data_IF_470267013577
#
_entry.id   IF_470267013577
#
_cell.length_a   1.000
_cell.length_b   1.000
_cell.length_c   1.000
_cell.angle_alpha   90.00
_cell.angle_beta   90.00
_cell.angle_gamma   90.00
#
_symmetry.space_group_name_H-M   'P 1'
#
loop_
_entity.id
_entity.type
_entity.pdbx_description
1 polymer ?
#
# COMPACT_ATOMS: atom_id res chain seq x y z
N UNK A 1 49.85 -5.40 27.57
CA UNK A 1 49.79 -6.49 26.68
C UNK A 1 48.04 -6.41 26.29
N UNK A 2 47.47 -5.07 25.75
CA UNK A 2 45.97 -4.66 25.17
C UNK A 2 46.18 -5.35 24.02
N UNK A 3 45.28 -6.43 23.84
CA UNK A 3 44.71 -7.24 23.06
C UNK A 3 43.68 -6.03 21.95
N UNK A 4 44.32 -5.42 20.90
CA UNK A 4 43.50 -4.74 19.93
C UNK A 4 42.57 -5.78 18.96
N UNK A 5 41.40 -6.23 19.24
CA UNK A 5 41.15 -7.10 18.56
C UNK A 5 40.73 -6.34 16.98
N UNK A 6 41.48 -6.43 16.08
CA UNK A 6 41.15 -6.34 14.87
C UNK A 6 39.80 -6.18 14.49
N UNK A 7 38.35 -5.38 14.46
CA UNK A 7 37.49 -5.81 13.67
C UNK A 7 37.77 -5.54 12.20
N UNK A 8 37.85 -6.52 11.71
CA UNK A 8 37.69 -6.47 10.57
C UNK A 8 36.72 -5.86 10.04
N UNK A 9 37.23 -5.22 9.07
CA UNK A 9 35.97 -3.42 8.77
C UNK A 9 35.08 -4.51 8.00
N UNK A 10 33.75 -4.07 8.53
CA UNK A 10 32.32 -4.66 8.57
C UNK A 10 32.26 -3.76 7.53
N UNK A 11 31.81 -4.69 6.57
CA UNK A 11 30.93 -3.80 5.75
C UNK A 11 29.39 -3.10 5.82
N UNK A 12 29.69 -1.41 5.65
CA UNK A 12 28.86 -1.13 5.71
C UNK A 12 27.21 -1.38 4.92
N UNK A 13 26.20 -1.11 5.12
CA UNK A 13 25.16 -1.34 5.24
C UNK A 13 24.60 -0.44 3.63
N UNK A 14 25.03 0.46 3.63
CA UNK A 14 25.44 1.02 2.87
C UNK A 14 25.72 1.10 1.40
N UNK A 15 26.97 0.32 1.64
CA UNK A 15 27.43 -0.13 0.30
C UNK A 15 27.00 -1.95 -0.37
N UNK A 16 26.16 -2.17 0.37
CA UNK A 16 25.23 -3.45 0.13
C UNK A 16 24.98 -3.51 -1.47
N UNK A 17 24.84 -4.39 -2.10
CA UNK A 17 24.49 -4.56 -3.50
C UNK A 17 22.98 -4.08 -3.02
N UNK A 18 22.47 -3.08 -4.25
CA UNK A 18 21.20 -2.61 -4.56
C UNK A 18 20.11 -3.92 -4.93
N UNK A 19 20.54 -5.15 -5.85
CA UNK A 19 19.42 -6.13 -5.95
C UNK A 19 19.05 -7.08 -4.67
N UNK A 20 20.28 -6.90 -3.64
CA UNK A 20 20.29 -7.73 -2.63
C UNK A 20 18.94 -6.77 -1.33
N UNK A 21 19.37 -5.74 -1.46
CA UNK A 21 18.91 -4.72 -1.09
C UNK A 21 16.89 -4.73 -1.56
N UNK A 22 16.79 -4.54 -2.78
CA UNK A 22 15.66 -4.66 -3.06
C UNK A 22 15.09 -5.99 -2.81
N UNK A 23 15.70 -7.05 -2.68
CA UNK A 23 15.39 -8.45 -2.33
C UNK A 23 14.87 -8.46 -1.05
N UNK A 24 15.49 -8.07 -0.28
CA UNK A 24 15.10 -7.68 1.32
C UNK A 24 14.06 -7.09 1.81
N UNK A 25 13.77 -6.19 0.76
CA UNK A 25 12.90 -4.79 0.62
C UNK A 25 11.32 -5.66 0.05
N UNK A 26 11.32 -6.94 -0.20
CA UNK A 26 10.27 -7.60 -0.96
C UNK A 26 9.77 -8.01 0.02
N UNK A 27 10.57 -8.88 1.68
CA UNK A 27 10.09 -9.26 3.02
C UNK A 27 9.18 -8.44 3.72
N UNK A 28 9.67 -7.00 3.40
CA UNK A 28 9.24 -5.61 4.44
C UNK A 28 7.37 -5.45 3.84
N UNK A 29 7.08 -5.30 5.19
CA UNK A 29 5.67 -4.53 4.72
C UNK A 29 5.85 -3.16 4.17
N UNK A 30 4.50 -3.10 3.10
CA UNK A 30 5.19 -1.49 2.16
C UNK A 30 5.17 0.06 2.75
N UNK A 31 4.51 0.18 4.07
CA UNK A 31 5.19 0.89 4.97
C UNK A 31 6.65 1.20 6.07
N UNK A 32 6.91 -0.36 5.84
CA UNK A 32 8.43 -0.24 6.84
C UNK A 32 9.46 0.18 5.05
N UNK A 33 8.93 -0.12 4.00
CA UNK A 33 9.64 0.21 2.99
C UNK A 33 9.82 2.15 2.37
N UNK A 34 8.21 2.17 2.79
CA UNK A 34 8.31 3.87 2.30
C UNK A 34 8.68 4.58 3.84
N UNK A 35 8.34 4.48 4.59
CA UNK A 35 8.32 5.58 5.91
C UNK A 35 9.85 4.68 6.78
N UNK A 36 10.37 4.05 6.20
CA UNK A 36 11.49 3.35 6.75
C UNK A 36 12.61 3.22 6.06
N UNK A 37 12.98 2.00 5.59
CA UNK A 37 13.71 1.66 4.49
C UNK A 37 14.52 2.69 3.17
N UNK A 38 12.96 3.23 2.89
CA UNK A 38 13.62 4.15 1.78
C UNK A 38 14.70 5.53 2.00
N UNK A 39 14.12 6.13 3.29
CA UNK A 39 14.90 7.51 4.45
C UNK A 39 16.06 7.06 5.08
N UNK A 40 16.84 5.72 4.46
CA UNK A 40 17.71 5.48 5.57
C UNK A 40 19.05 6.35 4.60
N UNK A 41 19.31 6.20 3.26
CA UNK A 41 20.58 6.79 2.62
C UNK A 41 19.70 6.54 0.74
N UNK A 42 21.09 7.52 0.44
CA UNK A 42 20.12 7.21 -1.44
C UNK A 42 20.20 5.81 -2.10
N UNK A 43 21.37 5.10 -1.58
CA UNK A 43 21.19 3.29 -2.08
C UNK A 43 19.91 2.98 -1.91
N UNK A 44 19.62 3.07 -0.58
CA UNK A 44 18.77 2.43 0.02
C UNK A 44 16.52 2.71 -0.51
N UNK A 45 16.63 4.12 -0.55
CA UNK A 45 16.35 5.05 -1.54
C UNK A 45 15.63 4.53 -2.83
N UNK A 46 16.68 4.35 -3.58
CA UNK A 46 16.77 3.76 -5.19
C UNK A 46 16.57 2.33 -5.02
N UNK A 47 17.08 1.18 -4.41
CA UNK A 47 16.11 -0.16 -3.63
C UNK A 47 15.13 -0.36 -3.43
N UNK A 48 14.57 0.94 -3.01
CA UNK A 48 13.10 0.92 -2.80
C UNK A 48 12.27 1.08 -3.83
N UNK A 49 12.70 1.55 -4.92
CA UNK A 49 11.96 1.77 -6.48
C UNK A 49 12.06 0.51 -6.72
N UNK A 50 12.50 -0.28 -6.81
CA UNK A 50 12.31 -1.94 -7.74
C UNK A 50 10.92 -2.40 -7.78
N UNK A 51 10.70 -2.32 -9.00
CA UNK A 51 9.16 -3.03 -9.09
C UNK A 51 8.52 -4.24 -8.85
N UNK A 52 9.69 -5.10 -8.00
CA UNK A 52 9.26 -6.76 -7.71
C UNK A 52 8.58 -6.11 -6.19
N UNK A 53 8.81 -4.99 -5.57
CA UNK A 53 8.31 -4.56 -4.65
C UNK A 53 6.70 -4.49 -4.59
N UNK A 54 6.82 -3.89 -5.54
CA UNK A 54 5.23 -2.80 -5.84
C UNK A 54 4.15 -4.09 -6.65
N UNK A 55 4.70 -4.74 -7.24
CA UNK A 55 3.72 -5.50 -7.99
C UNK A 55 2.23 -5.94 -7.19
N UNK A 56 2.60 -6.49 -6.16
CA UNK A 56 1.51 -6.64 -4.85
C UNK A 56 2.06 -5.77 -3.75
N UNK A 57 0.65 -4.84 -3.58
CA UNK A 57 0.50 -3.72 -2.61
C UNK A 57 -0.21 -5.12 -1.33
N UNK A 58 -0.16 -4.61 -0.39
CA UNK A 58 -0.61 -5.53 0.88
C UNK A 58 -0.21 -4.40 2.33
N UNK A 59 -1.92 -3.97 2.89
CA UNK A 59 -1.80 -2.77 3.89
C UNK A 59 -2.09 -3.85 4.89
N UNK A 60 -1.11 -4.88 5.62
CA UNK A 60 -1.47 -5.88 6.13
C UNK A 60 -1.25 -4.88 8.39
N UNK A 61 -0.07 -4.01 7.89
CA UNK A 61 0.01 -2.83 9.37
C UNK A 61 -0.93 -2.29 9.21
N UNK A 62 -1.73 -2.77 10.20
CA UNK A 62 -3.05 -1.79 11.16
C UNK A 62 -2.34 -0.84 11.73
N UNK A 63 -1.21 -1.73 13.04
CA UNK A 63 -1.05 -0.55 13.34
C UNK A 63 -0.04 0.70 12.93
N UNK A 64 0.19 0.74 11.95
CA UNK A 64 1.40 1.53 11.34
C UNK A 64 0.32 2.41 11.07
N UNK A 65 -1.17 2.09 11.01
CA UNK A 65 -1.86 3.14 9.73
C UNK A 65 -3.30 3.79 10.39
N UNK A 66 -3.39 4.98 11.07
CA UNK A 66 -4.25 5.49 10.95
C UNK A 66 -5.85 5.36 9.86
N UNK A 67 -6.57 4.79 10.06
CA UNK A 67 -7.55 5.07 9.56
C UNK A 67 -8.71 5.98 10.11
N UNK A 68 -9.36 6.82 9.25
CA UNK A 68 -10.44 7.50 9.15
C UNK A 68 -11.96 6.48 9.46
N UNK A 69 -11.96 6.25 11.01
CA UNK A 69 -13.27 5.77 11.47
C UNK A 69 -14.42 6.59 11.38
N UNK A 70 -15.56 6.58 11.02
CA UNK A 70 -16.37 7.39 11.00
C UNK A 70 -17.41 7.00 12.35
N UNK A 71 -17.24 5.88 13.32
CA UNK A 71 -17.67 5.18 14.02
C UNK A 71 -17.33 5.91 15.66
N UNK A 72 -16.35 6.60 15.64
CA UNK A 72 -15.90 7.76 16.72
C UNK A 72 -14.40 7.28 17.42
N UNK A 73 -14.05 8.40 18.04
CA UNK A 73 -12.58 8.67 18.19
C UNK A 73 -12.25 7.45 20.02
N UNK A 74 -13.49 6.81 20.34
CA UNK A 74 -13.96 5.89 21.58
C UNK A 74 -12.88 4.29 21.58
N UNK A 75 -11.92 4.65 20.68
CA UNK A 75 -10.84 3.55 21.25
C UNK A 75 -9.87 3.85 21.03
N UNK A 76 -9.61 5.51 21.91
CA UNK A 76 -8.04 5.84 22.12
C UNK A 76 -7.65 4.82 23.48
N UNK A 77 -7.28 4.02 22.94
CA UNK A 77 -6.36 2.85 23.58
C UNK A 77 -5.40 4.12 24.15
N UNK A 78 -5.16 3.69 25.44
CA UNK A 78 -3.98 4.26 26.58
C UNK A 78 -2.52 4.72 25.55
N UNK A 79 -2.35 3.62 24.46
CA UNK A 79 -1.11 3.70 23.41
C UNK A 79 -1.40 4.65 22.58
N UNK A 80 -0.48 5.74 22.78
CA UNK A 80 -0.95 6.64 21.93
C UNK A 80 0.59 6.61 20.65
N UNK A 81 1.33 5.55 21.12
CA UNK A 81 2.22 5.32 20.28
C UNK A 81 2.25 4.32 18.59
N UNK A 82 0.77 4.02 19.00
CA UNK A 82 0.93 2.90 17.73
C UNK A 82 0.60 3.13 16.72
N UNK A 83 -0.31 3.78 16.44
CA UNK A 83 -0.51 4.43 14.81
C UNK A 83 0.26 5.89 14.25
N UNK A 84 1.23 5.59 13.71
CA UNK A 84 2.30 6.37 12.57
C UNK A 84 1.54 7.41 11.62
N UNK A 85 0.96 6.76 11.11
CA UNK A 85 0.88 7.44 9.66
C UNK A 85 -0.15 7.42 9.49
N UNK A 86 -1.25 8.47 8.45
CA UNK A 86 -2.69 8.26 7.86
C UNK A 86 -2.59 7.85 7.00
N UNK A 87 -4.14 6.71 6.48
CA UNK A 87 -4.02 5.93 5.02
C UNK A 87 -3.65 6.79 3.93
N UNK A 88 -4.31 8.43 3.90
CA UNK A 88 -4.05 9.10 2.63
C UNK A 88 -2.66 9.14 2.32
N UNK A 89 -1.79 9.66 3.46
CA UNK A 89 -0.20 9.96 3.43
C UNK A 89 0.64 8.62 2.81
N UNK A 90 -0.44 7.41 3.17
CA UNK A 90 0.16 5.62 2.53
C UNK A 90 0.10 5.62 0.93
N UNK A 91 -0.86 6.32 1.18
CA UNK A 91 -1.58 5.62 -0.49
C UNK A 91 -0.79 6.44 -1.23
N UNK A 92 -0.18 8.21 -1.31
CA UNK A 92 0.36 8.84 -1.83
C UNK A 92 1.78 8.72 -2.30
N UNK A 93 2.60 7.74 -0.54
CA UNK A 93 3.60 7.26 -1.23
C UNK A 93 3.83 6.10 -2.49
N UNK A 94 2.95 5.41 -1.70
CA UNK A 94 3.00 4.00 -2.47
C UNK A 94 2.76 4.17 -4.15
N UNK A 95 1.77 5.11 -4.70
CA UNK A 95 2.04 5.56 -5.99
C UNK A 95 3.11 6.71 -6.03
N UNK A 96 4.12 7.23 -5.67
CA UNK A 96 5.06 7.54 -5.69
C UNK A 96 6.45 6.44 -6.43
N UNK A 97 6.69 5.92 -5.53
CA UNK A 97 7.48 4.72 -5.50
C UNK A 97 6.65 3.68 -6.29
N UNK A 98 5.45 3.05 -6.16
CA UNK A 98 5.09 1.71 -7.46
C UNK A 98 4.86 2.58 -8.38
N UNK A 99 4.13 3.69 -8.81
CA UNK A 99 3.59 4.30 -9.90
C UNK A 99 3.06 3.40 -10.78
N UNK A 100 2.76 3.38 -12.08
CA UNK A 100 1.70 2.09 -12.36
C UNK A 100 2.11 0.53 -12.47
N UNK A 101 3.26 0.40 -11.64
CA UNK A 101 3.60 -0.98 -11.32
C UNK A 101 2.28 -2.00 -10.64
N UNK A 102 1.75 -1.73 -9.43
CA UNK A 102 0.67 -2.35 -8.97
C UNK A 102 0.06 -3.10 -9.39
N UNK A 103 -0.06 -4.22 -9.77
CA UNK A 103 -1.25 -5.24 -10.34
C UNK A 103 -1.86 -5.64 -9.51
N UNK A 104 -1.40 -6.07 -7.97
CA UNK A 104 -2.54 -6.53 -7.03
C UNK A 104 -2.26 -5.27 -5.70
N UNK A 105 -3.78 -5.17 -5.44
CA UNK A 105 -3.76 -3.72 -4.30
C UNK A 105 -5.13 -4.53 -3.30
N UNK A 106 -4.55 -4.82 -2.03
CA UNK A 106 -5.14 -5.47 -1.06
C UNK A 106 -5.13 -4.58 0.54
N UNK A 107 -6.37 -4.15 0.69
CA UNK A 107 -6.53 -3.44 1.83
C UNK A 107 -7.06 -4.34 2.91
N UNK A 108 -6.53 -3.86 4.15
CA UNK A 108 -6.45 -4.89 5.54
C UNK A 108 -8.28 -4.68 5.60
N UNK A 109 -8.85 -5.74 6.08
CA UNK A 109 -9.93 -6.03 6.01
C UNK A 109 -10.79 -4.93 7.30
N UNK A 110 -10.11 -4.59 8.39
CA UNK A 110 -10.11 -3.68 9.24
C UNK A 110 -10.13 -2.21 8.21
N UNK A 111 -9.53 -2.01 7.57
CA UNK A 111 -9.42 -0.19 6.92
C UNK A 111 -10.60 0.28 6.51
N UNK A 112 -10.86 1.90 6.74
CA UNK A 112 -12.44 1.82 5.91
C UNK A 112 -11.43 2.98 4.95
N UNK A 113 -12.25 3.03 4.06
CA UNK A 113 -11.83 3.84 3.08
C UNK A 113 -12.86 4.43 2.35
N UNK A 114 -12.15 6.16 2.41
CA UNK A 114 -13.09 7.08 1.47
C UNK A 114 -12.99 7.15 0.35
N UNK A 115 -13.70 8.51 -0.42
CA UNK A 115 -13.81 8.33 -1.68
C UNK A 115 -12.70 8.85 -2.14
N UNK A 116 -12.02 10.14 -1.33
CA UNK A 116 -10.81 10.65 -1.79
C UNK A 116 -9.30 9.27 -2.01
N UNK A 117 -9.14 8.29 -1.39
CA UNK A 117 -8.56 7.27 -0.77
C UNK A 117 -8.63 6.62 -2.05
N UNK A 118 -10.09 6.32 -2.89
CA UNK A 118 -9.93 5.46 -3.77
C UNK A 118 -9.79 6.23 -5.28
N UNK A 119 -9.38 7.59 -5.32
CA UNK A 119 -9.41 8.49 -6.03
C UNK A 119 -8.14 8.56 -5.97
N UNK A 120 -7.23 8.62 -5.19
CA UNK A 120 -5.85 8.50 -5.24
C UNK A 120 -5.35 7.16 -5.57
N UNK A 121 -5.91 6.20 -5.58
CA UNK A 121 -5.70 4.81 -6.05
C UNK A 121 -5.93 4.84 -7.73
N UNK A 122 -7.18 4.50 -7.66
CA UNK A 122 -7.60 4.43 -9.34
C UNK A 122 -6.80 5.51 -10.13
N UNK A 123 -6.41 6.90 -9.78
CA UNK A 123 -5.51 7.71 -10.58
C UNK A 123 -3.91 7.13 -10.90
N UNK A 124 -3.26 6.79 -9.80
CA UNK A 124 -2.53 6.59 -9.65
C UNK A 124 -2.14 5.22 -10.03
N UNK A 125 -2.69 4.07 -10.07
CA UNK A 125 -2.12 3.08 -10.09
C UNK A 125 -3.55 1.83 -11.12
N UNK A 126 -3.17 2.32 -12.31
CA UNK A 126 -4.43 2.34 -13.66
C UNK A 126 -4.13 0.76 -13.77
N UNK A 127 -3.26 -0.17 -13.52
CA UNK A 127 -2.94 -1.69 -14.10
C UNK A 127 -3.26 -2.29 -13.14
N UNK A 128 -4.36 -2.13 -12.13
CA UNK A 128 -4.71 -2.84 -10.91
C UNK A 128 -5.64 -4.02 -11.81
N UNK A 129 -5.04 -5.51 -11.60
CA UNK A 129 -5.89 -6.56 -11.84
C UNK A 129 -6.57 -7.41 -10.66
N UNK A 130 -5.94 -6.90 -9.83
CA UNK A 130 -6.70 -7.83 -8.30
C UNK A 130 -6.93 -6.66 -7.06
N UNK A 131 -8.15 -6.59 -7.20
CA UNK A 131 -8.15 -5.38 -5.70
C UNK A 131 -9.01 -6.21 -4.69
N UNK A 132 -8.55 -6.30 -3.54
CA UNK A 132 -9.64 -6.43 -2.54
C UNK A 132 -9.50 -4.91 -1.40
N UNK A 133 -11.02 -4.39 -1.27
CA UNK A 133 -11.45 -3.79 -0.63
C UNK A 133 -11.84 -4.00 0.17
N UNK A 134 -11.93 -3.36 1.78
CA UNK A 134 -12.37 -3.67 2.80
C UNK A 134 -14.00 -2.92 2.76
N UNK A 135 -14.37 -2.93 4.17
CA UNK A 135 -16.02 -2.24 4.22
C UNK A 135 -15.66 -0.99 4.16
N UNK A 136 -16.37 -0.41 3.54
CA UNK A 136 -17.03 1.27 3.25
C UNK A 136 -18.54 1.55 3.76
N UNK A 137 -18.77 2.58 3.89
CA UNK A 137 -20.13 3.34 3.93
C UNK A 137 -20.70 4.25 3.25
N UNK A 138 -19.52 5.14 2.80
CA UNK A 138 -20.05 6.02 2.17
C UNK A 138 -19.37 6.48 0.67
N UNK A 139 -19.01 5.46 0.08
CA UNK A 139 -18.92 5.83 -1.50
C UNK A 139 -19.83 5.81 -2.78
N UNK A 140 -20.50 7.13 -2.96
CA UNK A 140 -21.21 7.33 -3.92
C UNK A 140 -21.24 6.19 -5.47
N UNK A 141 -22.15 5.97 -5.96
CA UNK A 141 -22.07 5.15 -7.03
C UNK A 141 -21.33 5.80 -8.25
N UNK A 142 -21.36 6.84 -8.20
CA UNK A 142 -20.14 7.71 -9.26
C UNK A 142 -19.24 7.56 -8.93
N UNK A 143 -18.20 7.75 -7.84
CA UNK A 143 -17.48 7.98 -7.38
C UNK A 143 -16.26 6.09 -7.34
N UNK A 144 -17.43 5.22 -7.11
CA UNK A 144 -17.60 3.93 -7.43
C UNK A 144 -17.03 3.59 -8.72
N UNK A 145 -17.67 4.24 -9.97
CA UNK A 145 -17.91 4.09 -11.21
C UNK A 145 -16.98 5.19 -11.79
N UNK A 146 -16.64 5.98 -11.39
CA UNK A 146 -15.32 6.93 -11.82
C UNK A 146 -14.00 5.99 -11.35
N UNK A 147 -14.01 5.53 -10.52
CA UNK A 147 -12.73 4.89 -9.76
C UNK A 147 -12.48 3.52 -11.05
N UNK A 148 -13.49 2.73 -10.96
CA UNK A 148 -13.13 1.62 -11.62
C UNK A 148 -13.33 1.52 -12.89
N UNK A 149 -13.59 2.45 -13.99
CA UNK A 149 -14.00 2.95 -15.49
C UNK A 149 -12.27 2.85 -15.35
N UNK A 150 -11.11 3.44 -14.93
CA UNK A 150 -9.55 3.62 -14.77
C UNK A 150 -8.57 2.11 -14.73
N UNK A 151 -9.45 1.42 -14.16
CA UNK A 151 -9.24 -0.44 -14.04
C UNK A 151 -9.42 -0.89 -15.42
N UNK A 152 -9.22 -0.91 -16.51
CA UNK A 152 -9.06 -1.44 -17.85
C UNK A 152 -9.26 -2.95 -17.89
N UNK A 153 -8.52 -3.31 -16.74
CA UNK A 153 -8.25 -4.77 -16.79
C UNK A 153 -8.31 -5.39 -15.36
N UNK A 154 -8.81 -4.96 -14.93
CA UNK A 154 -9.53 -5.44 -13.59
C UNK A 154 -10.38 -7.01 -13.38
N UNK A 155 -9.76 -7.87 -13.03
CA UNK A 155 -10.14 -9.18 -13.25
C UNK A 155 -10.63 -9.87 -11.88
N UNK A 156 -10.20 -9.34 -10.99
CA UNK A 156 -10.61 -10.02 -9.61
C UNK A 156 -11.05 -8.88 -8.64
N UNK A 157 -12.25 -8.01 -8.28
CA UNK A 157 -12.42 -7.95 -6.94
C UNK A 157 -13.13 -8.31 -5.54
N UNK A 158 -12.55 -8.34 -4.71
CA UNK A 158 -13.10 -9.25 -3.61
C UNK A 158 -13.74 -8.15 -2.38
N UNK A 159 -15.38 -8.07 -2.49
CA UNK A 159 -16.08 -7.42 -1.70
C UNK A 159 -16.27 -8.42 -0.37
N UNK A 160 -16.81 -7.69 0.73
CA UNK A 160 -17.10 -8.07 1.91
C UNK A 160 -18.57 -7.43 1.47
N UNK A 161 -19.64 -7.23 1.64
CA UNK A 161 -21.32 -7.01 1.67
C UNK A 161 -21.99 -6.29 0.55
N UNK A 162 -22.11 -6.84 -0.32
CA UNK A 162 -23.38 -6.75 -1.44
C UNK A 162 -22.95 -7.30 -2.54
N UNK A 163 -24.77 -8.11 -3.13
CA UNK A 163 -24.32 -8.42 -4.35
C UNK A 163 -24.28 -7.55 -5.67
N UNK A 164 -23.45 -7.13 -6.81
CA UNK A 164 -23.69 -6.49 -7.42
C UNK A 164 -23.65 -7.35 -8.92
N UNK A 165 -25.09 -7.26 -8.96
CA UNK A 165 -25.31 -8.12 -10.23
C UNK A 165 -24.86 -7.46 -11.35
N UNK A 166 -23.50 -8.05 -12.62
CA UNK A 166 -23.06 -7.46 -13.79
C UNK A 166 -24.62 -7.44 -14.57
N UNK A 167 -25.39 -6.17 -14.82
CA UNK A 167 -26.14 -5.98 -16.02
C UNK A 167 -25.32 -5.99 -16.86
N UNK A 168 -24.98 -7.17 -18.03
CA UNK A 168 -24.81 -6.86 -19.36
C UNK A 168 -26.11 -6.32 -20.20
N UNK A 169 -25.68 -5.27 -20.58
CA UNK A 169 -26.91 -4.55 -21.23
C UNK A 169 -26.61 -6.01 -23.18
N UNK A 170 -27.89 -6.56 -23.15
CA UNK A 170 -28.23 -7.12 -24.18
C UNK A 170 -28.96 -6.51 -25.06
N UNK A 171 -28.23 -5.84 -25.89
CA UNK A 171 -29.27 -4.94 -27.40
C UNK A 171 -29.74 -5.80 -27.83
N UNK A 172 -30.81 -5.07 -28.00
CA UNK A 172 -31.92 -5.59 -28.91
C UNK A 172 -31.97 -6.24 -30.27
N UNK A 173 -32.61 -7.31 -31.02
CA UNK A 173 -32.63 -7.34 -32.75
C UNK A 173 -33.64 -7.08 -32.73
#
# INVERSE_FOLDING_TARGET
>A
MERQEELGNVPRWEKMDKDILSNIFTKLDVVNVIMGASRVCITWFLASHNKTIWNTIKLNDIDSIIFDNPYGPYMQDNDRERHRYQLKKILIEINKFGRTVPANFFFNVFSYVVEEDLAIISKGMPNIRKLALPMWKNLSLNSIQSAFSKWKNLLLCLYRSIKIAHHRSSKPR
#
